data_IF_404357132101
#
_entry.id   IF_404357132101
#
_cell.length_a   1.000
_cell.length_b   1.000
_cell.length_c   1.000
_cell.angle_alpha   90.00
_cell.angle_beta   90.00
_cell.angle_gamma   90.00
#
_symmetry.space_group_name_H-M   'P 1'
#
loop_
_entity.id
_entity.type
_entity.pdbx_description
1 polymer ?
2 non-polymer ?
3 water ?
#
# COMPACT_ATOMS: atom_id res chain seq x y z
N UNK A 6 23.24 -5.93 18.33
CA UNK A 6 23.38 -5.17 17.06
C UNK A 6 22.18 -4.26 16.82
N UNK A 7 22.40 -2.96 16.96
CA UNK A 7 21.34 -1.97 16.77
C UNK A 7 21.22 -1.60 15.30
N UNK A 8 20.05 -1.11 14.89
CA UNK A 8 19.85 -0.72 13.50
C UNK A 8 20.47 0.64 13.21
N UNK A 9 20.51 1.50 14.22
CA UNK A 9 21.06 2.84 14.07
C UNK A 9 22.00 3.15 15.22
N UNK A 10 23.19 3.66 14.91
CA UNK A 10 24.16 4.01 15.95
C UNK A 10 23.77 5.31 16.64
N UNK A 11 24.43 5.59 17.76
CA UNK A 11 24.16 6.80 18.54
C UNK A 11 24.37 8.08 17.75
N UNK A 12 25.29 8.05 16.79
CA UNK A 12 25.55 9.23 15.98
C UNK A 12 24.66 9.30 14.74
N UNK A 13 23.77 8.32 14.59
CA UNK A 13 22.86 8.33 13.46
C UNK A 13 23.14 7.43 12.26
N UNK A 14 24.35 6.88 12.17
CA UNK A 14 24.65 6.01 11.03
C UNK A 14 23.79 4.76 11.07
N UNK A 15 23.32 4.33 9.91
CA UNK A 15 22.48 3.15 9.82
C UNK A 15 23.34 1.91 9.60
N UNK A 16 23.01 0.81 10.27
CA UNK A 16 23.78 -0.43 10.15
C UNK A 16 23.10 -1.48 9.28
N UNK A 17 22.53 -1.06 8.15
CA UNK A 17 21.88 -2.00 7.25
C UNK A 17 22.75 -2.32 6.04
N UNK A 18 22.91 -3.61 5.75
CA UNK A 18 23.71 -4.05 4.62
C UNK A 18 22.79 -4.41 3.46
N UNK A 19 22.85 -3.62 2.39
CA UNK A 19 22.01 -3.85 1.22
C UNK A 19 22.52 -5.03 0.39
N UNK A 29 14.79 0.04 -10.18
CA UNK A 29 14.22 -1.30 -10.27
C UNK A 29 13.82 -1.84 -8.90
N UNK A 30 14.34 -1.23 -7.84
CA UNK A 30 14.02 -1.64 -6.48
C UNK A 30 13.42 -0.49 -5.69
N UNK A 31 12.74 0.42 -6.38
CA UNK A 31 12.11 1.55 -5.72
C UNK A 31 10.74 1.14 -5.19
N UNK A 32 9.92 0.55 -6.06
CA UNK A 32 8.59 0.08 -5.65
C UNK A 32 8.39 -1.36 -6.08
N UNK A 33 7.67 -2.13 -5.27
CA UNK A 33 7.40 -3.52 -5.62
C UNK A 33 6.51 -3.52 -6.86
N UNK A 34 6.70 -4.49 -7.74
CA UNK A 34 5.91 -4.56 -8.97
C UNK A 34 4.42 -4.77 -8.70
N UNK A 35 4.10 -5.48 -7.62
CA UNK A 35 2.70 -5.72 -7.29
C UNK A 35 2.35 -5.21 -5.91
N UNK A 36 1.06 -5.04 -5.67
CA UNK A 36 0.55 -4.61 -4.37
C UNK A 36 -0.26 -5.81 -3.89
N UNK A 37 -0.64 -5.84 -2.62
CA UNK A 37 -1.42 -6.97 -2.13
C UNK A 37 -2.46 -6.51 -1.13
N UNK A 38 -3.44 -7.38 -0.90
CA UNK A 38 -4.47 -7.08 0.07
C UNK A 38 -4.64 -8.29 0.97
N UNK A 39 -4.33 -8.13 2.24
CA UNK A 39 -4.46 -9.22 3.21
C UNK A 39 -4.58 -8.65 4.62
N UNK A 40 -4.75 -9.54 5.60
CA UNK A 40 -4.91 -9.12 6.99
C UNK A 40 -3.59 -8.89 7.74
N UNK A 41 -3.57 -7.82 8.52
CA UNK A 41 -2.41 -7.45 9.33
C UNK A 41 -2.90 -6.68 10.54
N UNK A 42 -2.57 -7.17 11.73
CA UNK A 42 -2.99 -6.54 12.97
C UNK A 42 -4.50 -6.41 13.02
N UNK A 43 -5.18 -7.42 12.49
CA UNK A 43 -6.63 -7.46 12.50
C UNK A 43 -7.38 -6.63 11.48
N UNK A 44 -6.68 -6.05 10.51
CA UNK A 44 -7.36 -5.22 9.51
C UNK A 44 -7.02 -5.60 8.07
N UNK A 45 -8.02 -5.59 7.19
CA UNK A 45 -7.79 -5.88 5.78
C UNK A 45 -6.91 -4.71 5.34
N UNK A 46 -5.76 -5.01 4.76
CA UNK A 46 -4.83 -3.96 4.38
C UNK A 46 -4.26 -4.07 2.98
N UNK A 47 -4.19 -2.93 2.29
CA UNK A 47 -3.60 -2.86 0.96
C UNK A 47 -2.13 -2.54 1.25
N UNK A 48 -1.22 -3.33 0.70
CA UNK A 48 0.20 -3.13 0.96
C UNK A 48 1.07 -3.20 -0.30
N UNK A 49 2.18 -2.48 -0.27
CA UNK A 49 3.15 -2.49 -1.35
C UNK A 49 4.47 -2.10 -0.69
N UNK A 50 5.58 -2.44 -1.33
CA UNK A 50 6.88 -2.17 -0.74
C UNK A 50 7.64 -1.04 -1.40
N UNK A 51 8.38 -0.30 -0.58
CA UNK A 51 9.17 0.83 -1.04
C UNK A 51 10.63 0.58 -0.64
N UNK A 52 11.54 0.75 -1.60
CA UNK A 52 12.95 0.52 -1.33
C UNK A 52 13.75 1.80 -1.22
N UNK A 53 14.44 2.17 -2.30
CA UNK A 53 15.25 3.38 -2.30
C UNK A 53 15.86 3.66 -3.68
N UNK A 60 15.78 12.81 3.25
CA UNK A 60 15.23 13.88 4.08
C UNK A 60 13.86 14.30 3.57
N UNK A 61 12.94 14.56 4.50
CA UNK A 61 11.58 14.96 4.16
C UNK A 61 10.96 13.93 3.21
N UNK A 62 11.38 12.68 3.36
CA UNK A 62 10.89 11.57 2.54
C UNK A 62 9.44 11.27 2.92
N UNK A 63 8.52 11.64 2.04
CA UNK A 63 7.10 11.46 2.28
C UNK A 63 6.44 10.69 1.15
N UNK A 64 5.41 9.92 1.48
CA UNK A 64 4.73 9.15 0.47
C UNK A 64 3.25 9.51 0.45
N UNK A 65 2.67 9.49 -0.74
CA UNK A 65 1.25 9.81 -0.93
C UNK A 65 0.67 8.85 -1.96
N UNK A 66 -0.60 8.48 -1.80
CA UNK A 66 -1.27 7.57 -2.74
C UNK A 66 -2.61 8.14 -3.18
N UNK A 67 -2.88 8.04 -4.48
CA UNK A 67 -4.13 8.51 -5.04
C UNK A 67 -4.78 7.34 -5.75
N UNK A 68 -6.10 7.25 -5.69
CA UNK A 68 -6.79 6.19 -6.41
C UNK A 68 -7.43 6.85 -7.62
N UNK A 69 -6.99 6.46 -8.81
CA UNK A 69 -7.54 7.03 -10.04
C UNK A 69 -8.59 6.09 -10.59
N UNK A 70 -9.75 6.64 -10.93
CA UNK A 70 -10.81 5.82 -11.47
C UNK A 70 -11.94 6.61 -12.10
N UNK A 71 -12.61 5.96 -13.06
CA UNK A 71 -13.74 6.57 -13.74
C UNK A 71 -14.94 6.17 -12.91
N UNK A 72 -15.84 7.12 -12.69
CA UNK A 72 -17.03 6.82 -11.91
C UNK A 72 -18.14 7.81 -12.21
N UNK A 73 -19.36 7.44 -11.85
CA UNK A 73 -20.51 8.31 -12.05
C UNK A 73 -21.02 8.71 -10.68
N UNK A 74 -21.22 10.01 -10.48
CA UNK A 74 -21.71 10.49 -9.21
C UNK A 74 -23.19 10.15 -9.11
N UNK A 75 -23.74 10.17 -7.89
CA UNK A 75 -25.17 9.86 -7.78
C UNK A 75 -25.99 10.89 -8.55
N UNK A 76 -25.37 12.03 -8.83
CA UNK A 76 -26.04 13.09 -9.59
C UNK A 76 -26.11 12.67 -11.05
N UNK A 77 -25.44 11.56 -11.36
CA UNK A 77 -25.45 11.05 -12.72
C UNK A 77 -24.28 11.51 -13.56
N UNK A 78 -23.43 12.37 -13.00
CA UNK A 78 -22.29 12.87 -13.74
C UNK A 78 -21.18 11.82 -13.86
N UNK A 79 -20.61 11.72 -15.05
CA UNK A 79 -19.52 10.78 -15.29
C UNK A 79 -18.18 11.50 -15.17
N UNK A 80 -17.34 11.04 -14.26
CA UNK A 80 -16.02 11.62 -14.06
C UNK A 80 -15.02 10.67 -14.71
N UNK A 81 -14.54 11.01 -15.91
CA UNK A 81 -13.58 10.19 -16.66
C UNK A 81 -12.37 9.72 -15.87
N UNK A 82 -11.82 10.61 -15.05
CA UNK A 82 -10.65 10.27 -14.25
C UNK A 82 -10.66 11.03 -12.94
N UNK A 83 -11.35 10.48 -11.94
CA UNK A 83 -11.44 11.12 -10.64
C UNK A 83 -10.35 10.58 -9.72
N UNK A 84 -9.83 11.45 -8.86
CA UNK A 84 -8.77 11.07 -7.93
C UNK A 84 -9.28 11.03 -6.50
N UNK A 85 -9.18 9.86 -5.87
CA UNK A 85 -9.62 9.70 -4.49
C UNK A 85 -8.39 9.47 -3.60
N UNK A 86 -8.41 10.02 -2.40
CA UNK A 86 -7.28 9.86 -1.48
C UNK A 86 -7.20 8.46 -0.89
N UNK A 87 -5.97 7.99 -0.69
CA UNK A 87 -5.72 6.69 -0.08
C UNK A 87 -4.82 6.95 1.10
N UNK A 88 -5.39 6.86 2.30
CA UNK A 88 -4.67 7.12 3.54
C UNK A 88 -3.49 6.16 3.76
N UNK A 89 -2.27 6.70 3.80
CA UNK A 89 -1.11 5.86 4.07
C UNK A 89 -0.22 6.46 5.16
N UNK A 90 -0.84 7.06 6.17
CA UNK A 90 -0.09 7.63 7.28
C UNK A 90 -0.29 9.12 7.51
N UNK A 91 -1.00 9.77 6.60
CA UNK A 91 -1.27 11.20 6.70
C UNK A 91 -1.75 11.67 8.08
N UNK A 92 -2.60 10.88 8.73
CA UNK A 92 -3.14 11.29 10.03
C UNK A 92 -2.33 10.88 11.25
N UNK A 93 -1.25 10.12 11.05
CA UNK A 93 -0.42 9.68 12.18
C UNK A 93 1.04 10.08 12.00
N UNK A 94 1.39 10.49 10.78
CA UNK A 94 2.76 10.86 10.50
C UNK A 94 3.52 9.68 9.92
N UNK A 95 2.84 8.54 9.80
CA UNK A 95 3.46 7.33 9.26
C UNK A 95 3.84 7.50 7.79
N UNK A 96 3.36 8.57 7.17
CA UNK A 96 3.69 8.81 5.76
C UNK A 96 5.02 9.54 5.63
N UNK A 97 5.62 9.91 6.76
CA UNK A 97 6.93 10.57 6.75
C UNK A 97 7.85 9.36 6.99
N UNK A 98 8.47 8.88 5.92
CA UNK A 98 9.29 7.68 5.97
C UNK A 98 10.74 7.76 6.41
N UNK A 99 11.17 6.71 7.11
CA UNK A 99 12.55 6.57 7.54
C UNK A 99 13.00 5.35 6.74
N UNK A 100 13.65 5.61 5.61
CA UNK A 100 14.11 4.54 4.72
C UNK A 100 15.34 3.76 5.16
N UNK A 101 15.34 3.27 6.40
CA UNK A 101 16.47 2.51 6.93
C UNK A 101 16.64 1.18 6.18
N UNK A 102 15.59 0.77 5.47
CA UNK A 102 15.59 -0.48 4.71
C UNK A 102 14.25 -0.53 3.98
N UNK A 103 13.96 -1.63 3.25
CA UNK A 103 12.68 -1.69 2.53
C UNK A 103 11.49 -1.58 3.49
N UNK A 104 10.47 -0.83 3.08
CA UNK A 104 9.30 -0.66 3.93
C UNK A 104 8.03 -1.15 3.27
N UNK A 105 7.16 -1.77 4.07
CA UNK A 105 5.88 -2.22 3.55
C UNK A 105 4.90 -1.11 3.93
N UNK A 106 4.43 -0.40 2.91
CA UNK A 106 3.50 0.70 3.11
C UNK A 106 2.11 0.10 3.29
N UNK A 107 1.37 0.60 4.28
CA UNK A 107 0.04 0.08 4.56
C UNK A 107 -1.12 1.05 4.44
N UNK A 108 -2.15 0.64 3.71
CA UNK A 108 -3.36 1.43 3.61
C UNK A 108 -4.42 0.58 4.30
N UNK A 109 -4.86 1.01 5.48
CA UNK A 109 -5.87 0.27 6.23
C UNK A 109 -7.24 0.54 5.62
N UNK A 110 -7.89 -0.52 5.16
CA UNK A 110 -9.20 -0.35 4.54
C UNK A 110 -10.30 -0.22 5.57
N UNK A 111 -10.85 0.98 5.69
CA UNK A 111 -11.94 1.23 6.63
C UNK A 111 -13.09 1.95 5.93
N UNK A 112 -14.06 2.40 6.71
CA UNK A 112 -15.22 3.10 6.16
C UNK A 112 -14.85 4.33 5.33
N UNK A 113 -13.70 4.92 5.62
CA UNK A 113 -13.24 6.11 4.91
C UNK A 113 -12.48 5.81 3.62
N UNK A 114 -12.04 4.56 3.46
CA UNK A 114 -11.28 4.15 2.28
C UNK A 114 -12.10 3.92 1.02
N UNK A 115 -11.56 4.31 -0.15
CA UNK A 115 -12.27 4.11 -1.41
C UNK A 115 -12.38 2.61 -1.72
N UNK A 116 -11.67 1.79 -0.95
CA UNK A 116 -11.68 0.34 -1.13
C UNK A 116 -12.57 -0.34 -0.09
N UNK A 117 -13.30 0.48 0.67
CA UNK A 117 -14.20 0.00 1.71
C UNK A 117 -15.09 -1.17 1.29
N UNK A 118 -15.61 -1.13 0.06
CA UNK A 118 -16.48 -2.21 -0.40
C UNK A 118 -15.85 -3.06 -1.50
N UNK A 119 -14.53 -3.11 -1.53
CA UNK A 119 -13.81 -3.91 -2.52
C UNK A 119 -13.65 -5.33 -2.00
N UNK A 120 -14.09 -6.30 -2.79
CA UNK A 120 -13.98 -7.70 -2.39
C UNK A 120 -13.18 -8.43 -3.46
N UNK A 121 -12.73 -9.64 -3.14
CA UNK A 121 -11.97 -10.43 -4.09
C UNK A 121 -12.81 -10.60 -5.37
N UNK A 122 -14.12 -10.74 -5.20
CA UNK A 122 -15.03 -10.89 -6.33
C UNK A 122 -15.05 -9.63 -7.21
N UNK A 123 -15.45 -8.51 -6.61
CA UNK A 123 -15.53 -7.25 -7.34
C UNK A 123 -14.23 -6.88 -8.03
N UNK A 124 -13.10 -7.21 -7.40
CA UNK A 124 -11.80 -6.91 -7.99
C UNK A 124 -11.70 -7.48 -9.40
N UNK A 125 -12.33 -8.63 -9.61
CA UNK A 125 -12.30 -9.28 -10.91
C UNK A 125 -12.90 -8.41 -12.01
N UNK A 126 -13.82 -7.52 -11.63
CA UNK A 126 -14.45 -6.65 -12.62
C UNK A 126 -14.12 -5.17 -12.42
N UNK A 127 -13.50 -4.84 -11.29
CA UNK A 127 -13.13 -3.46 -10.99
C UNK A 127 -12.12 -2.93 -12.00
N UNK A 128 -12.02 -1.61 -12.06
CA UNK A 128 -11.08 -0.92 -12.93
C UNK A 128 -10.62 0.31 -12.16
N UNK A 129 -9.37 0.29 -11.72
CA UNK A 129 -8.82 1.41 -10.97
C UNK A 129 -7.31 1.44 -11.11
N UNK A 130 -6.70 2.51 -10.63
CA UNK A 130 -5.25 2.62 -10.70
C UNK A 130 -4.76 3.33 -9.45
N UNK A 131 -3.96 2.62 -8.66
CA UNK A 131 -3.40 3.20 -7.45
C UNK A 131 -2.10 3.85 -7.88
N UNK A 132 -2.02 5.18 -7.75
CA UNK A 132 -0.80 5.88 -8.10
C UNK A 132 -0.08 6.22 -6.80
N UNK A 133 1.22 5.93 -6.77
CA UNK A 133 2.02 6.17 -5.58
C UNK A 133 3.03 7.25 -5.90
N UNK A 134 3.15 8.21 -5.00
CA UNK A 134 4.09 9.30 -5.18
C UNK A 134 5.00 9.41 -3.96
N UNK A 135 6.29 9.25 -4.21
CA UNK A 135 7.29 9.33 -3.16
C UNK A 135 8.15 10.57 -3.46
N UNK A 136 8.31 11.42 -2.45
CA UNK A 136 9.11 12.64 -2.59
C UNK A 136 10.13 12.72 -1.47
N UNK A 137 11.34 13.15 -1.81
CA UNK A 137 12.38 13.28 -0.81
C UNK A 137 13.40 14.34 -1.17
N UNK A 138 14.37 14.52 -0.28
CA UNK A 138 15.44 15.50 -0.48
C UNK A 138 16.78 14.84 -0.18
N UNK A 143 20.20 21.06 -0.76
CA UNK A 143 19.05 20.43 -1.29
C UNK A 143 19.05 19.82 -2.68
N UNK A 144 18.29 18.50 -2.37
CA UNK A 144 17.93 17.51 -3.38
C UNK A 144 16.82 17.28 -4.19
N UNK A 145 15.54 18.16 -4.27
CA UNK A 145 14.20 17.84 -4.29
C UNK A 145 13.94 16.76 -5.38
N UNK A 146 13.60 15.25 -5.09
CA UNK A 146 13.22 14.34 -6.17
C UNK A 146 11.87 13.69 -5.92
N UNK A 147 11.33 13.15 -7.03
CA UNK A 147 10.05 12.49 -7.12
C UNK A 147 10.06 11.16 -7.70
N UNK A 148 9.75 10.07 -6.99
CA UNK A 148 9.62 8.78 -7.65
C UNK A 148 8.14 8.39 -7.63
N UNK A 149 7.66 7.85 -8.75
CA UNK A 149 6.32 7.40 -8.90
C UNK A 149 6.07 6.00 -9.32
N UNK A 150 4.94 5.43 -9.07
CA UNK A 150 4.59 4.15 -9.64
C UNK A 150 3.08 4.02 -9.74
N UNK A 151 2.62 2.92 -10.34
CA UNK A 151 1.21 2.68 -10.55
C UNK A 151 0.86 1.21 -10.40
N UNK A 152 -0.31 0.95 -9.82
CA UNK A 152 -0.83 -0.40 -9.64
C UNK A 152 -2.27 -0.45 -10.16
N UNK A 153 -2.49 -1.18 -11.25
CA UNK A 153 -3.83 -1.34 -11.80
C UNK A 153 -4.46 -2.51 -11.05
N UNK A 154 -5.77 -2.71 -11.21
CA UNK A 154 -6.48 -3.78 -10.50
C UNK A 154 -5.84 -5.17 -10.63
N UNK A 155 -5.31 -5.47 -11.81
CA UNK A 155 -4.68 -6.76 -12.08
C UNK A 155 -3.31 -6.89 -11.41
N UNK A 156 -2.80 -5.78 -10.87
CA UNK A 156 -1.50 -5.79 -10.21
C UNK A 156 -1.64 -5.72 -8.70
N UNK A 157 -2.87 -5.89 -8.22
CA UNK A 157 -3.16 -5.90 -6.79
C UNK A 157 -3.61 -7.33 -6.51
N UNK A 158 -2.81 -8.06 -5.73
CA UNK A 158 -3.11 -9.47 -5.44
C UNK A 158 -3.84 -9.75 -4.13
N UNK A 159 -5.11 -10.14 -4.24
CA UNK A 159 -5.91 -10.46 -3.07
C UNK A 159 -5.37 -11.73 -2.42
N UNK A 160 -5.33 -11.75 -1.10
CA UNK A 160 -4.86 -12.93 -0.39
C UNK A 160 -3.36 -13.19 -0.43
N UNK A 161 -2.56 -12.16 -0.70
CA UNK A 161 -1.11 -12.31 -0.74
C UNK A 161 -0.42 -11.51 0.37
N UNK A 162 0.81 -11.91 0.67
CA UNK A 162 1.61 -11.27 1.70
C UNK A 162 3.05 -11.21 1.18
N UNK A 163 3.78 -10.15 1.54
CA UNK A 163 5.17 -10.02 1.08
C UNK A 163 6.11 -10.88 1.90
N UNK A 164 7.17 -11.36 1.26
CA UNK A 164 8.19 -12.15 1.96
C UNK A 164 9.05 -11.14 2.70
N UNK A 165 9.68 -11.55 3.80
CA UNK A 165 10.53 -10.61 4.54
C UNK A 165 11.79 -10.34 3.73
N UNK A 166 12.37 -9.15 3.87
CA UNK A 166 13.60 -8.83 3.15
C UNK A 166 14.74 -8.54 4.12
N UNK A 167 14.39 -8.22 5.36
CA UNK A 167 15.39 -7.93 6.38
C UNK A 167 15.73 -9.21 7.12
N UNK A 168 17.03 -9.48 7.27
CA UNK A 168 17.51 -10.67 7.96
C UNK A 168 18.35 -10.30 9.17
N UNK A 174 22.33 -5.80 10.01
CA UNK A 174 21.16 -6.42 9.39
C UNK A 174 21.27 -6.37 7.87
N UNK A 175 20.95 -7.49 7.22
CA UNK A 175 21.05 -7.58 5.77
C UNK A 175 19.70 -7.62 5.05
N UNK A 176 19.67 -6.99 3.88
CA UNK A 176 18.47 -6.93 3.06
C UNK A 176 18.66 -7.76 1.80
N UNK A 177 17.80 -8.76 1.63
CA UNK A 177 17.85 -9.63 0.46
C UNK A 177 16.88 -9.09 -0.57
N UNK A 178 17.39 -8.29 -1.50
CA UNK A 178 16.55 -7.69 -2.54
C UNK A 178 16.04 -8.63 -3.61
N UNK A 179 16.41 -9.91 -3.54
CA UNK A 179 15.93 -10.86 -4.54
C UNK A 179 14.49 -11.22 -4.20
N UNK A 180 14.11 -10.94 -2.95
CA UNK A 180 12.77 -11.22 -2.45
C UNK A 180 11.90 -9.96 -2.40
N UNK A 181 12.48 -8.83 -2.80
CA UNK A 181 11.80 -7.54 -2.79
C UNK A 181 10.39 -7.57 -3.39
N UNK A 182 10.27 -8.16 -4.57
CA UNK A 182 8.99 -8.24 -5.28
C UNK A 182 8.16 -9.47 -4.96
N UNK A 183 8.75 -10.44 -4.29
CA UNK A 183 8.06 -11.69 -3.99
C UNK A 183 6.95 -11.65 -2.95
N UNK A 184 5.86 -12.35 -3.26
CA UNK A 184 4.71 -12.44 -2.36
C UNK A 184 4.20 -13.88 -2.43
N UNK A 185 3.46 -14.29 -1.41
CA UNK A 185 2.90 -15.63 -1.37
C UNK A 185 1.48 -15.55 -0.84
N UNK A 186 0.66 -16.54 -1.18
CA UNK A 186 -0.73 -16.57 -0.75
C UNK A 186 -0.90 -17.04 0.70
N UNK A 187 -1.86 -16.43 1.39
CA UNK A 187 -2.17 -16.77 2.77
C UNK A 187 -3.68 -16.77 2.94
N UNK A 188 -4.20 -17.56 3.89
CA UNK A 188 -5.64 -17.64 4.14
C UNK A 188 -6.26 -16.27 4.38
N UNK A 189 -6.99 -15.76 3.39
CA UNK A 189 -7.63 -14.45 3.50
C UNK A 189 -9.09 -14.48 3.06
N UNK A 190 -9.99 -13.93 3.89
CA UNK A 190 -11.42 -13.90 3.56
C UNK A 190 -11.63 -13.14 2.25
N UNK A 191 -12.57 -13.60 1.41
CA UNK A 191 -12.86 -12.96 0.12
C UNK A 191 -13.74 -11.72 0.20
N UNK A 192 -14.38 -11.51 1.35
CA UNK A 192 -15.29 -10.38 1.50
C UNK A 192 -14.63 -9.04 1.81
N UNK A 193 -15.32 -7.97 1.43
CA UNK A 193 -14.83 -6.62 1.67
C UNK A 193 -15.09 -6.22 3.11
N UNK A 194 -14.41 -5.18 3.56
CA UNK A 194 -14.57 -4.69 4.91
C UNK A 194 -16.02 -4.29 5.19
N UNK A 195 -16.69 -3.75 4.17
CA UNK A 195 -18.08 -3.34 4.32
C UNK A 195 -18.94 -4.58 4.55
N UNK A 196 -18.68 -5.63 3.78
CA UNK A 196 -19.42 -6.88 3.91
C UNK A 196 -19.13 -7.55 5.25
N UNK A 197 -17.91 -7.38 5.75
CA UNK A 197 -17.52 -7.96 7.03
C UNK A 197 -18.34 -7.33 8.13
N UNK A 198 -18.49 -5.98 8.05
CA UNK A 198 -19.25 -5.24 9.05
C UNK A 198 -20.74 -5.52 8.96
N UNK A 199 -21.23 -5.79 7.77
CA UNK A 199 -22.64 -6.08 7.58
C UNK A 199 -22.97 -7.43 8.20
N UNK A 200 -22.15 -8.43 7.89
CA UNK A 200 -22.35 -9.78 8.41
C UNK A 200 -22.21 -9.83 9.93
N UNK A 201 -21.63 -8.79 10.51
CA UNK A 201 -21.43 -8.74 11.95
C UNK A 201 -22.67 -8.21 12.67
N UNK A 202 -23.27 -7.15 12.13
CA UNK A 202 -24.45 -6.57 12.74
C UNK A 202 -25.52 -7.64 12.95
N UNK A 203 -25.70 -8.49 11.95
CA UNK A 203 -26.69 -9.56 12.02
C UNK A 203 -26.26 -10.72 12.90
N UNK A 204 -25.09 -11.29 12.62
CA UNK A 204 -24.59 -12.41 13.41
C UNK A 204 -24.12 -11.95 14.78
X LIG B 1 15.54 24.58 -1.61
X LIG C 1 10.72 22.77 1.54
X LIG D 1 3.24 19.96 6.43
X LIG E 1 -2.95 17.64 10.47
X LIG F 1 -6.87 16.16 13.03
#
# INVERSE_FOLDING_TARGET
GSKKRQRFVDKNGRCNVQHGNLGSERAETLMFSEHAVISMRDGKLTLMFRVGNLRNSHMVEAQIRCKLLKSRQTPEGEFLPLDQLELDVGFSTGADQLFLVSPLTICHVIDAKSPFYDLSQRSMQTEQFEVVVILEGIVETTGMTCQARTSYTEDEVLWGHRFFPVISLEEGFFKVDYSQFHATFEVPTPPYSVKEQEEMLLMSSPL
NA NA
NA NA
NA NA
NA NA
NA NA
#
